data_IF_393542530806
#
_entry.id   IF_393542530806
#
_cell.length_a   1.000
_cell.length_b   1.000
_cell.length_c   1.000
_cell.angle_alpha   90.00
_cell.angle_beta   90.00
_cell.angle_gamma   90.00
#
_symmetry.space_group_name_H-M   'P 1'
#
loop_
_entity.id
_entity.type
_entity.pdbx_description
1 polymer ?
#
# COMPACT_ATOMS: atom_id res chain seq x y z
N UNK A 1 9.00 54.95 4.54
CA UNK A 1 8.65 53.57 3.95
C UNK A 1 9.79 52.49 4.20
N UNK A 2 9.47 51.78 5.21
CA UNK A 2 10.28 50.61 5.63
C UNK A 2 9.36 49.57 5.23
N UNK A 3 10.51 48.49 4.79
CA UNK A 3 9.69 47.44 4.91
C UNK A 3 9.89 46.41 5.34
N UNK A 4 9.19 45.49 5.28
CA UNK A 4 8.42 44.56 6.67
C UNK A 4 9.78 43.08 6.06
N UNK A 5 10.08 43.13 7.55
CA UNK A 5 11.44 42.22 7.10
C UNK A 5 10.99 40.50 7.15
N UNK A 6 11.35 39.41 6.74
CA UNK A 6 11.20 38.43 6.29
C UNK A 6 11.97 37.66 7.05
N UNK A 7 10.95 37.15 8.03
CA UNK A 7 11.23 35.75 9.15
C UNK A 7 12.02 34.71 8.75
N UNK A 8 12.99 33.73 9.41
CA UNK A 8 13.21 32.75 8.64
C UNK A 8 11.94 31.34 9.27
N UNK A 9 11.52 30.67 8.58
CA UNK A 9 10.93 29.47 9.49
C UNK A 9 11.53 29.02 10.03
N UNK A 10 10.84 28.25 11.34
CA UNK A 10 11.60 27.57 12.40
C UNK A 10 12.20 26.50 11.55
N UNK A 11 13.33 26.08 11.18
CA UNK A 11 13.78 24.57 10.57
C UNK A 11 13.12 23.48 11.59
N UNK A 12 12.72 22.67 10.83
CA UNK A 12 12.00 20.99 11.67
C UNK A 12 13.46 20.14 12.17
N UNK A 13 13.41 19.97 13.55
CA UNK A 13 14.86 19.01 13.94
C UNK A 13 14.62 18.11 13.22
N UNK A 14 16.16 18.28 12.28
CA UNK A 14 16.58 16.91 11.62
C UNK A 14 16.55 15.70 12.94
N UNK A 15 15.75 14.76 12.99
CA UNK A 15 15.88 13.54 13.25
C UNK A 15 17.32 12.65 13.14
N UNK A 16 18.01 12.46 14.36
CA UNK A 16 19.35 11.69 14.07
C UNK A 16 19.49 10.75 13.22
N UNK A 17 20.31 9.88 12.33
CA UNK A 17 20.58 8.90 11.30
C UNK A 17 20.01 7.60 11.80
N UNK A 18 19.05 6.68 11.50
CA UNK A 18 18.82 5.47 12.14
C UNK A 18 19.81 4.67 12.50
N UNK A 19 19.81 4.02 13.72
CA UNK A 19 20.95 3.45 14.44
C UNK A 19 21.49 2.03 13.57
N UNK A 20 20.05 1.83 12.23
CA UNK A 20 19.88 0.52 11.86
C UNK A 20 20.16 0.89 10.53
N UNK A 21 20.72 0.11 9.09
CA UNK A 21 19.81 0.29 8.11
C UNK A 21 19.06 -0.47 7.66
N UNK A 22 17.42 -0.47 7.18
CA UNK A 22 16.94 -1.56 6.79
C UNK A 22 17.71 -2.14 5.55
N UNK A 23 17.13 -3.67 5.10
CA UNK A 23 17.89 -4.26 4.53
C UNK A 23 19.63 -3.81 4.35
N UNK A 24 20.26 -3.58 5.21
CA UNK A 24 21.70 -3.59 5.29
C UNK A 24 22.68 -4.62 4.60
N UNK A 25 22.04 -6.08 5.06
CA UNK A 25 22.53 -7.40 4.60
C UNK A 25 21.94 -8.33 4.20
N UNK A 26 22.15 -9.26 3.15
CA UNK A 26 21.96 -10.29 2.00
C UNK A 26 20.59 -11.05 2.53
N UNK A 27 19.87 -10.94 2.02
CA UNK A 27 18.43 -11.83 2.97
C UNK A 27 19.02 -13.20 2.48
N UNK A 28 19.89 -14.01 1.91
CA UNK A 28 20.41 -15.31 1.27
C UNK A 28 21.24 -15.98 2.18
N UNK A 29 22.38 -14.77 2.21
CA UNK A 29 23.70 -15.52 2.89
C UNK A 29 23.94 -14.83 4.25
N UNK A 30 23.11 -13.46 4.79
CA UNK A 30 23.77 -12.73 5.84
C UNK A 30 24.88 -11.55 5.55
N UNK A 31 25.63 -11.81 4.24
CA UNK A 31 26.44 -11.25 4.31
C UNK A 31 25.82 -9.79 3.86
N UNK A 32 27.15 -8.58 5.26
CA UNK A 32 26.54 -7.18 4.80
C UNK A 32 26.93 -6.69 3.32
N UNK A 33 26.16 -5.38 3.19
CA UNK A 33 26.35 -4.82 2.13
C UNK A 33 27.15 -3.89 1.91
N UNK A 34 28.60 -4.12 1.93
CA UNK A 34 30.02 -3.23 2.57
C UNK A 34 30.01 -1.84 1.26
N UNK A 35 29.25 -1.80 0.34
CA UNK A 35 29.96 -0.28 -0.74
C UNK A 35 28.68 -0.04 -1.46
N UNK A 36 27.75 0.36 -0.46
CA UNK A 36 26.40 1.29 -1.48
C UNK A 36 26.49 2.68 -1.07
N UNK A 37 26.57 3.28 -2.55
CA UNK A 37 26.61 4.64 -2.92
C UNK A 37 25.56 4.95 -2.50
N UNK A 38 24.46 4.56 -1.87
CA UNK A 38 23.51 5.24 -0.67
C UNK A 38 22.50 4.02 -0.18
N UNK A 39 22.16 4.62 1.15
CA UNK A 39 20.92 3.50 1.44
C UNK A 39 19.87 3.37 0.53
N UNK A 40 19.30 4.07 -0.34
CA UNK A 40 18.50 4.08 -1.16
C UNK A 40 19.26 3.11 -2.97
N UNK A 41 20.24 2.95 -3.04
CA UNK A 41 20.54 2.00 -3.96
C UNK A 41 20.30 0.97 -4.44
N UNK A 42 19.28 0.68 -5.25
CA UNK A 42 18.53 -1.00 -5.69
C UNK A 42 19.00 -0.80 -7.21
N UNK A 43 18.96 -2.28 -7.66
CA UNK A 43 19.10 -3.53 -7.11
C UNK A 43 20.04 -3.35 -6.17
N UNK A 44 20.34 -4.46 -5.76
CA UNK A 44 21.70 -4.19 -4.66
C UNK A 44 22.54 -6.20 -5.58
N UNK A 45 23.52 -6.35 -5.59
CA UNK A 45 24.14 -7.51 -6.02
C UNK A 45 25.06 -7.97 -5.00
N UNK A 46 25.28 -8.79 -4.07
CA UNK A 46 25.87 -9.74 -3.10
C UNK A 46 27.22 -10.07 -3.38
N UNK A 47 28.30 -9.21 -2.72
CA UNK A 47 29.92 -9.60 -3.42
C UNK A 47 29.91 -10.93 -3.09
N UNK A 48 29.59 -11.55 -1.70
CA UNK A 48 29.60 -12.94 -1.45
C UNK A 48 29.07 -14.18 -1.83
N UNK A 49 27.67 -13.84 -1.75
CA UNK A 49 26.89 -15.02 -2.88
C UNK A 49 26.57 -14.94 -4.27
N UNK A 50 26.74 -13.68 -4.54
CA UNK A 50 26.40 -12.99 -6.21
C UNK A 50 24.35 -13.15 -6.39
N UNK A 51 24.00 -13.56 -5.48
CA UNK A 51 22.38 -12.65 -5.25
C UNK A 51 21.99 -11.31 -5.61
N UNK A 52 21.13 -11.12 -6.56
CA UNK A 52 21.03 -9.53 -6.45
C UNK A 52 18.87 -9.40 -6.07
N UNK A 53 19.31 -8.48 -5.13
CA UNK A 53 18.19 -8.45 -4.41
C UNK A 53 17.48 -7.14 -5.30
N UNK A 54 16.61 -6.88 -5.12
CA UNK A 54 14.95 -6.11 -5.60
C UNK A 54 14.55 -5.40 -4.69
N UNK A 55 14.17 -4.36 -4.41
CA UNK A 55 13.22 -3.22 -3.93
C UNK A 55 11.76 -2.99 -5.29
N UNK A 56 11.22 -3.63 -4.96
CA UNK A 56 9.96 -3.95 -5.55
C UNK A 56 8.56 -3.17 -4.91
N UNK A 57 7.97 -2.24 -5.50
CA UNK A 57 6.09 -2.12 -4.65
C UNK A 57 5.62 -3.50 -4.18
N UNK A 58 5.00 -3.19 -3.27
CA UNK A 58 4.11 -4.00 -2.50
C UNK A 58 2.89 -4.11 -2.88
N UNK A 59 2.25 -5.22 -3.61
CA UNK A 59 0.91 -5.15 -4.35
C UNK A 59 -0.16 -5.34 -3.33
N UNK A 60 -1.24 -4.29 -3.81
CA UNK A 60 -2.66 -3.99 -2.27
C UNK A 60 -3.48 -4.35 -3.46
N UNK A 61 -4.67 -5.07 -3.12
CA UNK A 61 -5.99 -5.25 -3.08
C UNK A 61 -6.69 -4.34 -2.88
N UNK A 62 -7.26 -3.21 -3.99
CA UNK A 62 -8.35 -2.38 -3.15
C UNK A 62 -9.74 -2.71 -3.76
N UNK A 63 -11.08 -3.41 -2.92
CA UNK A 63 -12.00 -3.98 -3.02
C UNK A 63 -13.36 -2.61 -3.57
N UNK A 64 -13.46 -2.10 -4.86
CA UNK A 64 -14.62 -1.48 -5.17
C UNK A 64 -16.18 -2.45 -5.74
N UNK A 65 -16.67 -2.31 -4.59
CA UNK A 65 -18.51 -2.69 -4.33
C UNK A 65 -19.34 -1.90 -4.44
N UNK A 66 -19.99 -2.02 -5.67
CA UNK A 66 -20.85 -0.53 -5.39
C UNK A 66 -22.19 -1.59 -5.28
N UNK A 67 -23.09 -0.32 -4.71
CA UNK A 67 -24.14 -0.63 -3.45
C UNK A 67 -25.62 -0.13 -4.70
N UNK A 68 -26.79 -0.51 -5.39
CA UNK A 68 -27.30 0.01 -5.87
C UNK A 68 -28.50 0.68 -4.63
N UNK A 69 -28.88 1.82 -3.93
CA UNK A 69 -29.77 2.49 -3.20
C UNK A 69 -31.26 2.55 -4.46
N UNK A 70 -32.54 3.07 -3.71
CA UNK A 70 -33.13 3.30 -4.37
C UNK A 70 -33.00 4.71 -5.15
N UNK A 71 -32.19 5.71 -4.79
CA UNK A 71 -32.02 6.81 -5.89
C UNK A 71 -30.56 7.29 -6.15
N UNK A 72 -29.74 6.04 -5.79
CA UNK A 72 -28.04 6.41 -6.19
C UNK A 72 -27.41 5.11 -5.95
N UNK A 73 -26.41 4.86 -6.70
CA UNK A 73 -24.81 3.93 -5.99
C UNK A 73 -23.90 4.20 -5.34
N UNK A 74 -24.04 4.17 -4.37
CA UNK A 74 -22.71 4.39 -3.44
C UNK A 74 -21.80 2.72 -3.81
N UNK A 75 -20.73 3.03 -2.69
CA UNK A 75 -19.40 2.02 -2.80
C UNK A 75 -19.61 1.43 -1.00
N UNK A 76 -18.86 -0.09 -0.96
CA UNK A 76 -18.64 -0.76 0.50
C UNK A 76 -17.48 0.25 1.08
N UNK A 77 -18.06 0.76 2.19
CA UNK A 77 -16.50 1.14 2.73
C UNK A 77 -16.57 0.83 4.40
N UNK A 78 -15.27 1.05 5.16
CA UNK A 78 -14.63 0.10 6.29
C UNK A 78 -14.67 1.76 7.12
N UNK A 79 -14.37 1.79 8.02
CA UNK A 79 -14.18 2.70 9.36
C UNK A 79 -12.63 1.99 10.16
N UNK A 80 -11.74 2.84 9.53
CA UNK A 80 -10.22 2.90 10.10
C UNK A 80 -10.26 2.96 11.40
N UNK A 81 -9.98 1.73 11.61
CA UNK A 81 -9.76 1.70 13.79
C UNK A 81 -7.87 2.32 13.91
N UNK A 82 -7.08 2.38 13.28
CA UNK A 82 -5.82 2.57 13.61
C UNK A 82 -5.48 3.74 12.59
N UNK A 83 -4.71 4.55 13.31
CA UNK A 83 -3.31 6.02 13.33
C UNK A 83 -2.85 5.17 11.73
N UNK A 84 -2.70 6.01 11.03
CA UNK A 84 -3.37 7.86 10.82
C UNK A 84 -4.85 7.42 10.31
N UNK A 85 -5.57 9.18 10.65
CA UNK A 85 -6.97 9.05 10.35
C UNK A 85 -8.13 7.32 10.78
N UNK A 86 -8.08 7.64 12.44
CA UNK A 86 -8.63 6.51 12.78
C UNK A 86 -10.03 7.36 13.00
N UNK A 87 -11.07 6.48 12.71
CA UNK A 87 -12.56 7.06 12.64
C UNK A 87 -12.99 7.18 10.79
N UNK A 88 -12.29 7.45 9.95
CA UNK A 88 -12.48 7.43 8.71
C UNK A 88 -12.97 6.80 8.10
N UNK A 89 -13.25 7.13 6.85
CA UNK A 89 -13.65 5.76 6.08
C UNK A 89 -12.28 5.52 4.79
N UNK A 90 -12.67 4.06 4.16
CA UNK A 90 -11.63 3.99 3.35
C UNK A 90 -12.15 2.60 2.40
N UNK A 91 -11.57 2.36 1.83
CA UNK A 91 -12.35 1.02 0.54
C UNK A 91 -11.59 -0.07 1.46
N UNK A 92 -11.99 -1.20 1.61
CA UNK A 92 -11.98 -2.32 2.07
C UNK A 92 -10.49 -2.65 1.00
N UNK A 93 -9.30 -3.24 1.92
CA UNK A 93 -8.50 -3.83 1.12
C UNK A 93 -7.02 -3.93 1.76
N UNK A 94 -5.85 -4.83 0.99
CA UNK A 94 -4.66 -5.46 1.82
C UNK A 94 -3.94 -5.79 1.09
N UNK A 95 -2.71 -6.43 1.31
CA UNK A 95 -1.74 -6.55 0.79
C UNK A 95 -2.06 -8.07 -0.20
N UNK A 96 -1.42 -8.48 -1.26
CA UNK A 96 -1.61 -9.69 -1.91
C UNK A 96 -0.91 -10.36 -1.76
N UNK A 97 -0.99 -11.80 -1.07
CA UNK A 97 -0.12 -12.88 -0.85
C UNK A 97 0.78 -13.39 -1.64
N UNK A 98 2.16 -13.48 -1.31
CA UNK A 98 2.65 -14.70 -2.14
C UNK A 98 2.03 -15.41 -3.08
N UNK A 99 2.14 -15.60 -4.26
CA UNK A 99 1.29 -16.94 -5.02
C UNK A 99 -0.09 -16.79 -5.17
N UNK A 100 -0.68 -15.53 -4.48
CA UNK A 100 -2.28 -14.86 -4.55
C UNK A 100 -2.49 -14.22 -6.04
N UNK A 101 -3.17 -15.05 -6.55
CA UNK A 101 -4.05 -14.18 -7.70
C UNK A 101 -4.80 -13.05 -7.15
N UNK A 102 -4.58 -11.66 -7.65
CA UNK A 102 -5.08 -10.21 -6.76
C UNK A 102 -6.77 -10.78 -7.00
N UNK A 103 -7.28 -10.96 -8.03
CA UNK A 103 -8.60 -11.29 -7.53
C UNK A 103 -9.23 -11.94 -6.33
N UNK A 104 -8.57 -13.25 -5.91
CA UNK A 104 -8.71 -14.20 -4.66
C UNK A 104 -8.15 -13.00 -3.52
N UNK A 105 -7.55 -12.18 -3.56
CA UNK A 105 -6.85 -10.88 -2.79
C UNK A 105 -7.87 -10.30 -2.52
N UNK A 106 -8.54 -9.52 -3.66
CA UNK A 106 -9.96 -8.44 -3.34
C UNK A 106 -11.37 -9.50 -2.77
N UNK A 107 -11.45 -10.27 -3.22
CA UNK A 107 -12.59 -11.49 -2.33
C UNK A 107 -12.33 -11.96 -1.16
N UNK A 108 -10.87 -11.96 -0.55
CA UNK A 108 -10.85 -12.46 0.48
C UNK A 108 -10.48 -11.20 1.61
N UNK A 109 -10.09 -10.06 1.25
CA UNK A 109 -10.18 -9.02 1.99
C UNK A 109 -11.45 -8.36 2.14
N UNK A 110 -12.12 -8.19 1.31
CA UNK A 110 -13.27 -7.81 1.64
C UNK A 110 -14.24 -8.52 2.73
N UNK A 111 -14.36 -9.99 2.54
CA UNK A 111 -14.73 -11.03 3.58
C UNK A 111 -14.20 -10.52 5.14
N UNK A 112 -12.87 -10.49 4.56
CA UNK A 112 -12.73 -10.66 6.51
C UNK A 112 -12.39 -9.47 7.05
N UNK A 113 -12.74 -8.17 6.10
CA UNK A 113 -12.92 -6.90 6.65
C UNK A 113 -14.66 -6.21 7.12
N UNK A 114 -15.37 -6.80 6.00
CA UNK A 114 -16.84 -6.92 6.38
C UNK A 114 -17.80 -8.12 6.09
N UNK A 115 -17.26 -8.92 6.52
CA UNK A 115 -18.41 -10.67 6.23
C UNK A 115 -18.58 -10.66 4.72
N UNK A 116 -18.73 -9.96 3.88
CA UNK A 116 -19.85 -9.65 2.59
C UNK A 116 -18.50 -11.15 1.67
N UNK A 117 -19.53 -12.00 1.24
CA UNK A 117 -18.74 -13.04 0.63
C UNK A 117 -18.73 -12.66 -1.07
N UNK A 118 -17.81 -13.02 -1.78
CA UNK A 118 -18.00 -12.46 -3.53
C UNK A 118 -16.92 -13.45 -4.44
N UNK A 119 -17.08 -13.80 -5.07
CA UNK A 119 -16.39 -15.04 -6.24
C UNK A 119 -15.06 -13.86 -6.88
N UNK A 120 -14.25 -14.74 -6.65
CA UNK A 120 -12.63 -14.14 -7.26
C UNK A 120 -13.05 -13.75 -8.96
N UNK A 121 -13.86 -15.35 -9.27
CA UNK A 121 -13.73 -15.26 -10.89
C UNK A 121 -15.17 -13.56 -11.41
N UNK A 122 -15.44 -13.24 -10.49
CA UNK A 122 -16.91 -11.79 -11.18
C UNK A 122 -16.00 -10.42 -10.43
N UNK A 123 -14.29 -10.72 -10.00
CA UNK A 123 -13.74 -9.88 -9.45
C UNK A 123 -13.09 -8.91 -11.47
N UNK A 124 -13.41 -7.64 -11.94
CA UNK A 124 -12.89 -6.85 -13.00
C UNK A 124 -11.72 -5.98 -12.80
N UNK A 125 -10.66 -5.36 -13.54
CA UNK A 125 -9.85 -4.83 -13.16
C UNK A 125 -10.73 -3.81 -13.28
N UNK A 126 -10.63 -2.46 -12.06
CA UNK A 126 -10.99 -1.30 -12.51
C UNK A 126 -9.94 -0.34 -12.76
N UNK A 127 -8.93 -0.53 -12.09
CA UNK A 127 -7.41 0.64 -12.36
C UNK A 127 -6.62 -0.10 -11.64
N UNK A 128 -4.99 0.52 -11.91
CA UNK A 128 -4.16 0.10 -11.39
C UNK A 128 -3.28 1.46 -11.23
N UNK A 129 -2.92 2.11 -10.11
CA UNK A 129 -2.43 3.06 -9.31
C UNK A 129 -1.00 3.07 -8.80
N UNK A 130 -0.02 3.66 -8.28
CA UNK A 130 1.21 3.58 -7.82
C UNK A 130 1.28 4.77 -6.82
N UNK A 131 1.73 4.48 -5.78
CA UNK A 131 1.73 5.80 -4.33
C UNK A 131 3.55 6.14 -4.62
N UNK A 132 3.93 7.11 -3.65
CA UNK A 132 5.17 7.15 -3.50
C UNK A 132 5.70 6.67 -2.16
N UNK A 133 5.16 6.23 -1.56
CA UNK A 133 5.19 5.24 -0.63
C UNK A 133 5.73 3.94 -0.97
N UNK A 134 5.64 3.46 -1.74
CA UNK A 134 6.32 1.92 -2.47
C UNK A 134 4.70 1.08 -2.50
N UNK A 135 3.58 1.41 -2.66
CA UNK A 135 2.80 0.45 -3.27
C UNK A 135 2.40 0.56 -4.49
N UNK A 136 1.79 -0.37 -5.13
CA UNK A 136 0.88 -1.07 -6.20
C UNK A 136 -0.26 -1.17 -5.78
N UNK A 137 -1.12 -0.41 -5.91
CA UNK A 137 -2.96 -0.53 -5.97
C UNK A 137 -3.64 -1.40 -7.12
N UNK A 138 -4.11 -2.26 -6.64
CA UNK A 138 -4.86 -3.28 -7.75
C UNK A 138 -6.21 -2.53 -7.53
N UNK A 139 -7.40 -2.15 -8.73
CA UNK A 139 -8.46 -1.93 -8.09
C UNK A 139 -9.53 -3.04 -8.21
N UNK A 140 -10.37 -3.85 -7.80
CA UNK A 140 -10.92 -5.18 -8.10
C UNK A 140 -12.62 -4.24 -8.05
N UNK A 141 -12.87 -4.18 -9.33
CA UNK A 141 -14.63 -4.14 -9.20
C UNK A 141 -15.11 -5.25 -9.47
N UNK A 142 -16.16 -5.41 -8.28
CA UNK A 142 -17.28 -6.54 -8.04
C UNK A 142 -18.62 -6.08 -9.15
N UNK A 143 -19.52 -6.39 -9.18
CA UNK A 143 -20.76 -6.81 -9.74
C UNK A 143 -21.38 -5.79 -8.40
N UNK A 144 -22.08 -4.92 -9.01
CA UNK A 144 -23.34 -4.29 -8.69
C UNK A 144 -24.27 -4.93 -7.17
N UNK A 145 -24.86 -4.83 -5.95
CA UNK A 145 -25.72 -5.30 -5.44
C UNK A 145 -26.77 -4.36 -4.93
N UNK A 146 -27.89 -4.74 -4.62
CA UNK A 146 -29.00 -3.97 -3.98
C UNK A 146 -28.19 -3.77 -2.87
N UNK A 147 -28.99 -2.59 -2.53
CA UNK A 147 -28.69 -1.86 -1.10
C UNK A 147 -29.81 -3.17 -0.03
N UNK A 148 -29.65 -3.72 0.73
CA UNK A 148 -30.51 -5.51 1.40
C UNK A 148 -30.83 -3.89 2.62
N UNK A 149 -32.23 -3.69 2.20
CA UNK A 149 -33.95 -3.41 2.95
C UNK A 149 -34.08 -3.69 4.37
#
# INVERSE_FOLDING_TARGET
MSEPGNRPSPTAPQQPPPRYVRDSHCGTCGAPYSALPSADTWPRTCAHCGTTAYRNPLPVAVVLLPVDGPNTTGLVVITRTIEPQKGGAALPGGFIDHAEDWRTAVARELREETGIEAAARDVRLADVLSDTAGHLLVFGLLPARPLAS
#
